data_IF_450336749777
#
_entry.id   IF_450336749777
#
_cell.length_a   1.000
_cell.length_b   1.000
_cell.length_c   1.000
_cell.angle_alpha   90.00
_cell.angle_beta   90.00
_cell.angle_gamma   90.00
#
_symmetry.space_group_name_H-M   'P 1'
#
loop_
_entity.id
_entity.type
_entity.pdbx_description
1 polymer ?
#
# COMPACT_ATOMS: atom_id res chain seq x y z
N UNK A 1 -32.52 -20.95 -7.00
CA UNK A 1 -32.96 -19.40 -7.19
C UNK A 1 -32.49 -19.14 -5.98
N UNK A 2 -31.67 -18.05 -6.41
CA UNK A 2 -31.87 -16.73 -6.76
C UNK A 2 -30.47 -16.29 -6.70
N UNK A 3 -29.99 -15.94 -8.10
CA UNK A 3 -28.86 -15.20 -8.73
C UNK A 3 -28.56 -14.03 -7.95
N UNK A 4 -27.34 -13.26 -7.53
CA UNK A 4 -27.64 -12.20 -7.18
C UNK A 4 -25.59 -11.60 -7.57
N UNK A 5 -25.58 -10.42 -7.87
CA UNK A 5 -23.96 -10.16 -8.91
C UNK A 5 -23.23 -9.67 -7.45
N UNK A 6 -21.64 -9.69 -8.36
CA UNK A 6 -20.50 -9.26 -7.23
C UNK A 6 -20.44 -8.35 -8.04
N UNK A 7 -20.47 -7.06 -7.66
CA UNK A 7 -19.31 -5.91 -8.48
C UNK A 7 -18.20 -5.52 -7.67
N UNK A 8 -16.96 -6.55 -7.73
CA UNK A 8 -15.63 -6.29 -7.99
C UNK A 8 -14.89 -4.36 -8.74
N UNK A 9 -14.93 -3.90 -7.40
CA UNK A 9 -14.49 -2.27 -8.08
C UNK A 9 -12.62 -2.65 -7.31
N UNK A 10 -11.98 -3.25 -8.36
CA UNK A 10 -10.31 -3.22 -8.20
C UNK A 10 -9.78 -2.33 -9.58
N UNK A 11 -9.73 -1.01 -9.59
CA UNK A 11 -9.21 -0.14 -10.19
C UNK A 11 -7.54 -0.07 -9.86
N UNK A 12 -7.10 -1.11 -10.97
CA UNK A 12 -5.65 -0.85 -11.27
C UNK A 12 -5.50 0.01 -12.01
N UNK A 13 -4.60 0.79 -11.50
CA UNK A 13 -3.42 1.75 -11.97
C UNK A 13 -2.44 0.88 -12.57
N UNK A 14 -2.15 0.43 -13.80
CA UNK A 14 -1.07 0.10 -14.55
C UNK A 14 -1.23 1.01 -15.44
N UNK A 15 0.04 2.08 -15.70
CA UNK A 15 0.50 2.72 -16.34
C UNK A 15 1.43 2.09 -17.27
N UNK A 16 1.36 1.72 -18.35
CA UNK A 16 2.06 1.59 -19.49
C UNK A 16 2.29 1.91 -20.48
N UNK A 17 3.22 1.97 -21.67
CA UNK A 17 3.10 3.37 -22.42
C UNK A 17 2.88 2.91 -24.02
N UNK A 18 2.26 3.94 -24.92
CA UNK A 18 2.07 3.71 -26.39
C UNK A 18 2.74 5.25 -26.86
N UNK A 19 3.72 5.57 -27.23
CA UNK A 19 4.70 6.11 -28.20
C UNK A 19 4.32 5.53 -29.48
N UNK A 20 3.31 6.68 -30.15
CA UNK A 20 4.15 6.62 -31.83
C UNK A 20 3.71 8.12 -32.82
N UNK A 21 4.07 8.14 -33.71
CA UNK A 21 4.90 9.57 -33.64
C UNK A 21 4.60 10.63 -34.92
N UNK A 22 4.64 11.99 -34.85
CA UNK A 22 4.61 12.34 -36.24
C UNK A 22 5.87 13.48 -36.08
N UNK A 23 7.05 13.01 -37.12
CA UNK A 23 7.81 13.21 -37.54
C UNK A 23 7.23 14.14 -38.59
N UNK A 24 9.01 15.30 -39.39
CA UNK A 24 8.70 16.13 -39.99
C UNK A 24 8.70 16.47 -41.66
N UNK A 25 8.22 17.56 -41.92
CA UNK A 25 8.82 18.27 -43.22
C UNK A 25 9.09 19.31 -43.29
N UNK A 26 10.61 19.49 -43.69
CA UNK A 26 12.15 20.49 -44.23
C UNK A 26 11.39 20.95 -45.36
N UNK A 27 11.28 22.04 -45.89
CA UNK A 27 11.87 23.00 -46.85
C UNK A 27 12.08 24.57 -46.98
N UNK A 28 13.10 24.81 -47.29
CA UNK A 28 13.57 26.38 -47.19
C UNK A 28 13.36 27.56 -46.44
N UNK A 29 14.17 28.44 -45.85
CA UNK A 29 15.39 28.69 -46.24
C UNK A 29 16.21 30.06 -45.37
N UNK A 30 17.70 29.64 -45.73
CA UNK A 30 18.60 30.90 -45.01
C UNK A 30 18.75 30.75 -43.66
N UNK A 31 19.97 30.07 -42.87
CA UNK A 31 21.71 30.71 -43.11
C UNK A 31 21.47 31.97 -42.47
N UNK A 32 22.49 32.09 -41.64
CA UNK A 32 23.22 31.11 -40.75
C UNK A 32 24.46 31.85 -39.94
N UNK A 33 25.04 31.19 -39.01
CA UNK A 33 26.37 31.74 -38.00
C UNK A 33 26.53 33.37 -37.68
N UNK A 34 27.29 33.19 -36.58
CA UNK A 34 27.87 32.64 -35.41
C UNK A 34 28.03 33.51 -34.36
N UNK A 35 28.21 33.04 -33.43
CA UNK A 35 29.48 32.88 -31.74
C UNK A 35 29.98 34.27 -31.94
N UNK A 36 30.25 35.24 -31.02
CA UNK A 36 31.51 35.11 -29.96
C UNK A 36 31.11 36.28 -29.13
N UNK A 37 31.94 35.65 -27.83
CA UNK A 37 32.26 36.51 -26.44
C UNK A 37 33.35 37.27 -27.00
N UNK A 38 33.51 38.69 -26.22
CA UNK A 38 35.14 39.19 -25.64
C UNK A 38 35.49 40.51 -26.13
N UNK A 39 35.54 41.49 -25.09
CA UNK A 39 36.29 42.24 -24.56
C UNK A 39 37.45 43.62 -25.50
N UNK A 40 37.26 44.78 -25.00
CA UNK A 40 38.11 45.94 -25.16
C UNK A 40 39.05 46.59 -26.21
N UNK A 41 38.24 47.26 -26.96
CA UNK A 41 39.49 48.18 -27.32
C UNK A 41 39.39 49.95 -27.98
N UNK A 42 40.01 50.87 -27.51
CA UNK A 42 40.14 52.30 -27.91
C UNK A 42 39.88 51.96 -29.82
N UNK A 43 39.07 52.87 -30.62
CA UNK A 43 39.84 53.45 -31.64
C UNK A 43 39.62 54.79 -31.81
N UNK A 44 40.38 55.95 -31.97
CA UNK A 44 40.45 57.10 -32.06
C UNK A 44 40.91 57.17 -33.40
N UNK A 45 40.19 57.97 -34.26
CA UNK A 45 41.21 58.20 -35.55
C UNK A 45 39.89 58.10 -36.73
N UNK A 46 39.82 59.23 -37.65
CA UNK A 46 40.70 60.08 -38.59
C UNK A 46 40.23 61.23 -39.21
N UNK A 47 40.90 62.10 -39.30
CA UNK A 47 41.11 63.66 -40.40
C UNK A 47 39.83 63.85 -41.33
N UNK A 48 39.65 65.19 -41.65
CA UNK A 48 40.35 66.23 -41.60
C UNK A 48 40.50 66.45 -43.17
N UNK A 49 39.96 67.58 -43.96
CA UNK A 49 40.23 67.84 -45.25
C UNK A 49 40.31 69.21 -45.09
N UNK A 50 40.65 70.49 -44.76
CA UNK A 50 41.17 71.52 -44.93
C UNK A 50 41.46 71.61 -46.29
N UNK A 51 40.77 71.99 -47.14
CA UNK A 51 41.55 72.08 -48.81
C UNK A 51 41.39 73.91 -48.51
N UNK A 52 42.64 74.42 -49.32
CA UNK A 52 43.41 75.44 -49.46
C UNK A 52 42.86 75.46 -50.76
N UNK A 53 42.85 77.09 -51.43
CA UNK A 53 43.32 77.56 -53.16
C UNK A 53 42.99 79.19 -53.07
N UNK A 54 43.11 79.61 -52.98
CA UNK A 54 44.54 81.08 -54.27
C UNK A 54 43.32 81.57 -55.28
N UNK A 55 43.28 82.94 -55.38
CA UNK A 55 44.23 83.93 -56.01
C UNK A 55 43.03 84.38 -56.82
N UNK A 56 43.05 85.85 -56.39
CA UNK A 56 43.46 86.53 -57.45
C UNK A 56 43.28 88.32 -56.94
N UNK A 57 44.04 88.67 -56.60
CA UNK A 57 44.38 89.83 -56.01
C UNK A 57 45.67 90.44 -56.29
N UNK A 58 45.23 90.83 -57.38
CA UNK A 58 46.56 91.25 -59.07
C UNK A 58 45.69 92.33 -59.31
N UNK A 59 45.69 93.63 -59.00
CA UNK A 59 47.25 94.74 -59.17
C UNK A 59 46.88 95.30 -60.16
N UNK A 60 47.58 96.60 -59.83
CA UNK A 60 47.93 97.73 -60.72
C UNK A 60 46.96 98.73 -61.44
N UNK A 61 47.13 100.25 -61.25
CA UNK A 61 48.53 100.85 -61.48
C UNK A 61 47.82 102.45 -60.94
N UNK A 62 48.89 102.63 -60.18
CA UNK A 62 48.63 104.36 -59.81
C UNK A 62 50.41 104.90 -59.88
N UNK A 63 50.04 105.80 -60.66
CA UNK A 63 51.10 106.63 -61.49
C UNK A 63 51.83 106.24 -62.60
N UNK A 64 51.99 107.12 -63.54
CA UNK A 64 53.33 107.74 -63.06
C UNK A 64 52.80 109.37 -63.35
N UNK A 65 53.89 110.34 -62.81
CA UNK A 65 54.66 110.43 -63.43
C UNK A 65 55.55 111.77 -62.36
N UNK A 66 56.72 111.57 -62.59
CA UNK A 66 57.83 112.60 -62.30
C UNK A 66 57.98 113.75 -62.07
N UNK A 67 58.23 114.51 -60.97
CA UNK A 67 58.79 116.10 -61.21
C UNK A 67 60.38 115.91 -61.32
N UNK A 68 60.46 116.39 -62.67
CA UNK A 68 62.15 117.32 -62.81
C UNK A 68 62.12 118.25 -63.88
N UNK A 69 62.33 119.65 -63.69
CA UNK A 69 63.28 120.63 -64.28
C UNK A 69 63.27 120.93 -65.49
N UNK A 70 62.10 122.06 -65.74
CA UNK A 70 62.70 123.15 -66.66
C UNK A 70 62.76 123.37 -68.08
N UNK A 71 61.96 123.93 -69.11
CA UNK A 71 62.48 124.53 -70.41
C UNK A 71 61.11 125.66 -70.40
N UNK A 72 61.81 126.71 -70.86
CA UNK A 72 61.34 127.85 -71.55
C UNK A 72 60.88 127.49 -73.21
N UNK A 73 60.25 128.28 -73.89
CA UNK A 73 60.86 128.58 -75.44
C UNK A 73 59.34 128.07 -76.01
N UNK A 74 58.56 128.91 -76.63
CA UNK A 74 58.05 129.70 -78.46
C UNK A 74 57.05 128.41 -78.93
N UNK A 75 56.55 129.31 -79.41
CA UNK A 75 55.86 128.99 -80.97
C UNK A 75 56.34 128.68 -82.28
N UNK A 76 56.11 127.65 -82.97
CA UNK A 76 56.22 128.17 -84.45
C UNK A 76 56.08 126.50 -84.77
N UNK A 77 56.41 126.29 -86.20
CA UNK A 77 54.75 126.00 -86.86
C UNK A 77 54.73 124.98 -87.64
N UNK A 78 53.30 124.73 -87.92
CA UNK A 78 52.78 123.87 -88.70
C UNK A 78 53.05 123.82 -90.50
N UNK A 79 53.98 122.59 -90.99
CA UNK A 79 54.05 122.23 -92.35
C UNK A 79 52.81 121.61 -92.86
N UNK A 80 51.99 122.74 -93.45
CA UNK A 80 50.70 122.32 -94.50
C UNK A 80 51.78 121.33 -95.71
N UNK A 81 51.24 119.84 -95.95
CA UNK A 81 50.76 119.01 -96.69
C UNK A 81 49.91 118.42 -97.18
N UNK A 82 48.99 119.04 -97.85
CA UNK A 82 47.26 118.84 -98.14
C UNK A 82 47.20 116.94 -98.21
N UNK A 83 48.15 116.30 -99.07
CA UNK A 83 47.41 115.00 -99.15
C UNK A 83 48.30 113.92 -97.42
N UNK A 84 48.82 114.02 -97.14
CA UNK A 84 48.97 113.59 -95.70
C UNK A 84 48.02 113.79 -95.11
N UNK A 85 47.49 114.81 -94.15
CA UNK A 85 46.54 115.77 -93.91
C UNK A 85 44.72 114.93 -94.38
N UNK A 86 44.66 114.33 -95.66
CA UNK A 86 43.86 113.52 -96.03
C UNK A 86 43.66 112.27 -95.66
N UNK A 87 44.97 111.51 -95.82
CA UNK A 87 45.04 110.19 -95.00
C UNK A 87 44.73 110.05 -93.88
N UNK A 88 45.17 111.03 -93.02
CA UNK A 88 45.14 111.02 -91.61
C UNK A 88 43.21 111.40 -91.52
N UNK A 89 43.06 112.64 -92.09
CA UNK A 89 41.60 112.37 -91.91
C UNK A 89 40.11 111.10 -92.22
N UNK A 90 40.82 110.45 -93.32
CA UNK A 90 40.07 109.47 -93.87
C UNK A 90 40.22 108.31 -92.62
N UNK A 91 42.11 108.54 -91.89
CA UNK A 91 42.41 106.86 -91.32
C UNK A 91 41.11 107.60 -89.56
N UNK A 92 41.31 108.78 -89.37
CA UNK A 92 40.33 109.31 -88.48
C UNK A 92 39.09 109.05 -88.22
N UNK A 93 38.60 109.23 -89.50
CA UNK A 93 36.97 108.86 -89.66
C UNK A 93 36.65 107.02 -89.95
N UNK A 94 37.68 106.16 -90.35
CA UNK A 94 37.51 105.10 -90.35
C UNK A 94 37.91 104.83 -88.58
N UNK A 95 38.61 104.95 -87.92
CA UNK A 95 38.95 104.96 -86.69
C UNK A 95 37.44 105.66 -85.75
N UNK A 96 37.00 106.50 -86.04
CA UNK A 96 35.55 107.01 -85.80
C UNK A 96 34.60 106.17 -85.92
N UNK A 97 34.47 105.52 -87.02
CA UNK A 97 33.63 104.60 -87.52
C UNK A 97 33.51 102.96 -86.34
N UNK A 98 35.22 102.56 -86.46
CA UNK A 98 35.49 101.54 -85.47
C UNK A 98 35.40 102.05 -83.69
N UNK A 99 35.66 102.72 -83.55
CA UNK A 99 35.26 103.52 -82.10
C UNK A 99 33.64 103.15 -81.81
N UNK A 100 32.72 103.85 -83.14
CA UNK A 100 31.64 103.93 -82.62
C UNK A 100 30.87 102.48 -82.98
N UNK A 101 31.62 101.07 -83.36
CA UNK A 101 31.22 100.04 -83.48
C UNK A 101 31.58 99.49 -82.38
N UNK A 102 32.84 99.75 -81.83
CA UNK A 102 33.33 99.18 -80.33
C UNK A 102 32.32 100.08 -79.61
N UNK A 103 31.90 100.64 -79.30
CA UNK A 103 30.90 101.42 -78.15
C UNK A 103 29.29 100.87 -77.97
N UNK A 104 29.11 100.98 -79.51
CA UNK A 104 27.45 99.69 -80.26
C UNK A 104 27.73 98.01 -79.33
N UNK A 105 29.06 97.75 -79.43
CA UNK A 105 29.08 96.56 -79.26
C UNK A 105 29.13 96.21 -77.65
N UNK A 106 29.85 96.85 -76.99
CA UNK A 106 30.14 97.11 -75.32
C UNK A 106 28.98 97.80 -75.02
N UNK A 107 28.24 98.15 -75.03
CA UNK A 107 26.72 98.64 -74.60
C UNK A 107 25.76 97.47 -75.20
N UNK A 108 25.84 96.85 -76.23
CA UNK A 108 25.21 95.23 -76.48
C UNK A 108 26.12 94.23 -75.35
N UNK A 109 26.90 94.23 -75.46
CA UNK A 109 27.71 93.33 -74.62
C UNK A 109 26.95 93.52 -72.39
N UNK A 110 27.47 94.82 -72.12
CA UNK A 110 26.84 95.41 -71.06
C UNK A 110 25.14 95.41 -70.66
N UNK A 111 24.42 94.96 -71.94
CA UNK A 111 23.21 95.18 -71.72
C UNK A 111 22.76 93.69 -71.69
N UNK A 112 23.56 92.89 -72.43
CA UNK A 112 23.14 91.30 -72.33
C UNK A 112 24.07 90.96 -70.51
N UNK A 113 25.11 91.48 -70.50
CA UNK A 113 25.53 91.15 -69.14
C UNK A 113 24.51 91.61 -67.74
N UNK A 114 23.52 92.63 -67.72
CA UNK A 114 22.92 92.94 -67.27
C UNK A 114 21.89 92.26 -66.96
N UNK A 115 20.89 91.82 -68.25
CA UNK A 115 20.40 90.93 -68.45
C UNK A 115 20.77 89.52 -67.83
N UNK A 116 21.94 89.04 -67.95
CA UNK A 116 22.40 87.89 -67.52
C UNK A 116 22.70 87.76 -66.15
N UNK A 117 23.02 88.71 -65.37
CA UNK A 117 23.18 88.98 -63.82
C UNK A 117 21.59 89.06 -63.36
N UNK A 118 20.86 89.96 -64.08
CA UNK A 118 18.87 89.62 -63.59
C UNK A 118 18.48 88.53 -63.53
N UNK A 119 18.63 87.87 -64.83
CA UNK A 119 18.38 86.57 -64.87
C UNK A 119 18.73 85.59 -64.15
N UNK A 120 20.13 85.53 -63.87
CA UNK A 120 20.64 84.45 -62.61
C UNK A 120 20.15 85.44 -61.08
N UNK A 121 20.05 86.11 -60.87
CA UNK A 121 19.65 85.98 -59.49
C UNK A 121 17.91 86.10 -59.62
N UNK A 122 17.49 86.69 -60.39
CA UNK A 122 15.70 85.92 -60.62
C UNK A 122 15.45 84.04 -60.27
N UNK A 123 16.71 83.52 -61.14
CA UNK A 123 16.71 82.21 -60.64
C UNK A 123 17.11 81.70 -59.62
N UNK A 124 17.96 82.27 -59.04
CA UNK A 124 18.74 82.15 -57.36
C UNK A 124 17.36 82.10 -56.87
N UNK A 125 16.97 83.02 -56.43
CA UNK A 125 15.45 83.48 -56.04
C UNK A 125 14.62 82.41 -56.13
N UNK A 126 14.07 82.20 -57.09
CA UNK A 126 13.04 81.37 -57.34
C UNK A 126 13.71 79.68 -56.88
N UNK A 127 15.01 79.22 -56.74
CA UNK A 127 15.64 78.00 -56.71
C UNK A 127 15.52 78.53 -54.97
N UNK A 128 15.66 79.14 -54.04
CA UNK A 128 15.75 79.54 -52.72
C UNK A 128 14.60 79.79 -51.99
N UNK A 129 13.70 80.10 -53.04
CA UNK A 129 12.22 80.55 -52.94
C UNK A 129 11.58 78.33 -52.68
N UNK A 130 11.99 77.58 -53.82
CA UNK A 130 11.59 76.23 -53.96
C UNK A 130 11.97 75.36 -52.83
N UNK A 131 13.06 75.77 -52.78
CA UNK A 131 14.16 74.99 -50.86
C UNK A 131 13.36 75.38 -49.82
N UNK A 132 13.13 76.77 -49.58
CA UNK A 132 11.99 77.22 -48.77
C UNK A 132 10.74 76.34 -48.36
N UNK A 133 10.12 76.02 -49.69
CA UNK A 133 9.03 75.94 -49.95
C UNK A 133 9.13 74.23 -49.22
N UNK A 134 10.08 73.70 -50.01
CA UNK A 134 10.40 72.25 -49.96
C UNK A 134 10.78 72.05 -48.42
N UNK A 135 11.71 72.87 -47.97
CA UNK A 135 12.27 72.26 -46.80
C UNK A 135 10.24 72.68 -45.50
N UNK A 136 9.93 73.74 -45.77
CA UNK A 136 9.03 74.15 -44.98
C UNK A 136 7.63 73.06 -45.31
N UNK A 137 7.42 72.05 -46.46
CA UNK A 137 6.51 71.35 -46.87
C UNK A 137 6.92 69.98 -45.88
N UNK A 138 8.04 69.01 -46.04
CA UNK A 138 9.08 68.33 -45.04
C UNK A 138 9.01 68.04 -43.68
N UNK A 139 9.20 69.75 -43.27
CA UNK A 139 9.13 69.88 -41.63
C UNK A 139 7.33 69.78 -41.19
N UNK A 140 7.01 70.16 -41.65
CA UNK A 140 5.28 70.25 -41.43
C UNK A 140 4.93 68.59 -41.56
N UNK A 141 5.04 68.18 -42.61
CA UNK A 141 4.59 66.53 -42.73
C UNK A 141 5.27 65.69 -42.21
N UNK A 142 6.84 65.89 -41.46
CA UNK A 142 6.96 65.04 -40.61
C UNK A 142 7.11 65.68 -39.57
N UNK A 143 6.56 66.65 -38.71
CA UNK A 143 6.18 67.09 -37.66
C UNK A 143 4.32 66.23 -37.95
N UNK A 144 3.52 66.67 -38.56
CA UNK A 144 2.56 65.81 -38.19
C UNK A 144 2.43 64.54 -38.16
N UNK A 145 3.74 63.70 -39.02
CA UNK A 145 3.38 62.17 -38.64
C UNK A 145 4.18 61.83 -37.41
N UNK A 146 5.14 62.88 -36.90
CA UNK A 146 5.50 62.27 -35.96
C UNK A 146 4.39 62.15 -34.57
N UNK A 147 3.56 63.99 -34.58
CA UNK A 147 2.37 63.85 -33.49
C UNK A 147 1.69 62.39 -33.98
N UNK A 148 0.99 62.16 -34.81
CA UNK A 148 0.15 60.80 -35.36
C UNK A 148 0.87 59.64 -34.40
N UNK A 149 2.29 59.45 -34.94
CA UNK A 149 3.09 58.54 -34.07
C UNK A 149 3.18 58.74 -32.73
N UNK A 150 3.29 59.70 -32.62
CA UNK A 150 3.28 60.04 -30.46
C UNK A 150 1.44 59.82 -29.84
N UNK A 151 0.80 60.25 -30.88
CA UNK A 151 -0.38 59.69 -29.96
C UNK A 151 -0.78 58.21 -30.38
N UNK A 152 -0.62 57.35 -31.14
CA UNK A 152 -0.67 55.67 -30.94
C UNK A 152 0.07 55.54 -30.28
N UNK A 153 1.31 55.90 -30.18
CA UNK A 153 2.01 55.22 -29.08
C UNK A 153 1.61 55.38 -27.70
N UNK A 154 1.16 57.19 -27.24
CA UNK A 154 0.27 56.92 -26.30
C UNK A 154 -1.27 56.14 -25.66
N UNK A 155 -1.93 55.89 -26.52
CA UNK A 155 -2.75 55.04 -26.64
C UNK A 155 -2.57 53.49 -26.77
N UNK A 156 -0.81 53.11 -26.63
CA UNK A 156 -0.44 51.70 -26.58
C UNK A 156 0.41 51.59 -25.54
N UNK A 157 0.53 52.63 -24.97
CA UNK A 157 1.23 52.58 -23.64
C UNK A 157 -0.11 52.20 -22.35
N UNK A 158 -1.34 53.45 -22.58
CA UNK A 158 -2.32 53.31 -21.67
C UNK A 158 -3.30 52.13 -21.65
N UNK A 159 -3.40 51.24 -22.49
CA UNK A 159 -3.94 49.77 -23.09
C UNK A 159 -2.83 48.60 -22.47
N UNK A 160 -1.88 48.73 -22.96
CA UNK A 160 -0.60 47.84 -22.15
C UNK A 160 -0.49 48.24 -20.56
N UNK A 161 -0.81 49.71 -20.10
CA UNK A 161 -1.12 49.84 -18.31
C UNK A 161 -2.55 48.93 -18.27
N UNK A 162 -3.35 48.98 -18.61
CA UNK A 162 -4.93 48.76 -18.21
C UNK A 162 -4.59 46.62 -18.56
N UNK A 163 -3.63 46.02 -19.51
CA UNK A 163 -3.94 44.91 -19.72
C UNK A 163 -2.66 44.53 -18.10
N UNK A 164 -1.90 45.24 -17.80
CA UNK A 164 -0.95 45.07 -16.77
C UNK A 164 -1.53 44.92 -14.99
N UNK A 165 -2.62 45.82 -15.28
CA UNK A 165 -3.48 46.08 -13.83
C UNK A 165 -4.19 44.82 -13.96
N UNK A 166 -4.77 44.42 -15.20
CA UNK A 166 -6.08 42.86 -15.19
C UNK A 166 -5.34 41.68 -14.87
N UNK A 167 -4.03 41.44 -15.52
CA UNK A 167 -3.29 40.53 -15.00
C UNK A 167 -3.13 40.60 -13.61
N UNK A 168 -2.46 41.91 -13.21
CA UNK A 168 -2.15 41.51 -11.88
C UNK A 168 -2.96 41.39 -10.71
N UNK A 169 -4.82 41.54 -11.40
CA UNK A 169 -5.74 41.35 -10.07
C UNK A 169 -5.74 39.72 -10.59
N UNK A 170 -5.36 39.31 -12.14
CA UNK A 170 -5.69 37.82 -12.18
C UNK A 170 -4.85 36.85 -11.45
N UNK A 171 -3.38 37.84 -11.30
CA UNK A 171 -2.25 36.66 -10.38
C UNK A 171 -2.87 36.58 -9.16
N UNK A 172 -3.43 37.94 -8.64
CA UNK A 172 -3.58 38.28 -7.27
C UNK A 172 -4.70 36.85 -6.98
N UNK A 173 -5.83 36.75 -7.63
CA UNK A 173 -7.13 35.86 -7.71
C UNK A 173 -6.69 34.19 -7.58
N UNK A 174 -5.62 33.90 -8.45
CA UNK A 174 -5.08 33.01 -8.46
C UNK A 174 -4.51 32.56 -7.48
N UNK A 175 -3.27 33.41 -7.00
CA UNK A 175 -2.95 33.21 -5.63
C UNK A 175 -3.72 32.95 -4.22
N UNK A 176 -4.91 33.59 -4.52
CA UNK A 176 -5.71 33.29 -3.43
C UNK A 176 -6.71 31.88 -3.45
N UNK A 177 -6.83 31.81 -4.86
CA UNK A 177 -7.40 30.46 -4.68
C UNK A 177 -6.20 28.85 -4.83
N UNK A 178 -4.98 29.13 -5.10
CA UNK A 178 -3.51 28.49 -4.50
C UNK A 178 -3.88 28.25 -2.81
N UNK A 179 -4.37 29.44 -1.95
CA UNK A 179 -3.98 29.30 -0.71
C UNK A 179 -5.06 28.68 -0.29
N UNK A 180 -5.94 28.64 -0.47
CA UNK A 180 -7.74 27.81 -0.39
C UNK A 180 -7.02 26.21 -0.79
N UNK A 181 -6.80 25.95 -1.84
CA UNK A 181 -6.77 24.63 -2.17
C UNK A 181 -5.62 24.15 -1.24
N UNK A 182 -4.68 24.99 -0.77
CA UNK A 182 -3.46 24.36 -0.10
C UNK A 182 -3.95 24.31 1.04
N UNK A 183 -5.02 24.85 1.74
CA UNK A 183 -5.34 24.86 3.23
C UNK A 183 -6.63 23.32 3.11
N UNK A 184 -7.14 23.16 2.07
CA UNK A 184 -8.23 22.07 2.03
C UNK A 184 -6.83 20.82 1.62
N UNK A 185 -5.93 20.72 0.89
CA UNK A 185 -4.76 19.81 0.83
C UNK A 185 -4.48 19.38 2.48
N UNK A 186 -4.30 20.29 3.30
CA UNK A 186 -3.65 20.18 4.61
C UNK A 186 -4.61 19.74 5.39
N UNK A 187 -5.84 20.14 5.07
CA UNK A 187 -7.19 19.51 5.99
C UNK A 187 -7.50 18.03 5.68
N UNK A 188 -7.48 17.28 4.30
CA UNK A 188 -7.65 15.97 4.05
C UNK A 188 -6.53 15.50 4.21
N UNK A 189 -5.25 15.78 4.46
CA UNK A 189 -4.15 14.94 4.92
C UNK A 189 -4.10 15.06 6.37
N UNK A 190 -4.68 15.99 7.10
CA UNK A 190 -4.89 16.09 8.62
C UNK A 190 -6.23 15.35 9.02
N UNK A 191 -7.31 14.84 8.03
CA UNK A 191 -8.35 13.80 7.89
C UNK A 191 -8.13 12.07 7.46
N UNK A 192 -7.57 12.40 6.82
CA UNK A 192 -6.46 10.84 6.45
C UNK A 192 -5.36 10.56 7.31
N UNK A 193 -4.71 11.23 8.12
CA UNK A 193 -4.42 10.72 9.36
C UNK A 193 -4.84 10.37 10.71
N UNK A 194 -5.97 11.46 10.60
CA UNK A 194 -6.62 10.95 11.97
C UNK A 194 -7.57 9.52 11.80
N UNK A 195 -7.73 9.56 10.58
CA UNK A 195 -8.70 7.85 10.31
C UNK A 195 -7.63 6.98 10.28
N UNK A 196 -6.25 7.21 10.10
CA UNK A 196 -5.75 5.69 10.09
C UNK A 196 -5.84 4.58 11.29
N UNK A 197 -5.63 5.61 12.57
CA UNK A 197 -5.48 4.72 13.65
C UNK A 197 -6.83 4.11 14.10
N UNK A 198 -7.92 5.12 13.99
CA UNK A 198 -9.62 4.38 14.28
C UNK A 198 -9.44 3.34 12.92
N UNK A 199 -9.03 3.45 11.53
CA UNK A 199 -8.97 1.79 11.30
C UNK A 199 -8.39 0.80 11.33
N UNK A 200 -7.11 0.94 11.97
CA UNK A 200 -6.41 -0.09 12.95
C UNK A 200 -7.14 -0.44 14.34
N UNK A 201 -7.61 0.41 14.68
CA UNK A 201 -8.47 -0.23 15.70
C UNK A 201 -9.95 -0.53 15.79
N UNK A 202 -10.61 -0.76 14.66
CA UNK A 202 -11.71 -1.39 14.32
C UNK A 202 -11.44 -2.71 13.83
N UNK A 203 -10.14 -2.45 12.81
CA UNK A 203 -9.46 -4.22 12.54
C UNK A 203 -9.03 -5.14 13.77
N UNK A 204 -8.22 -4.32 14.53
CA UNK A 204 -7.80 -5.32 16.10
C UNK A 204 -9.12 -5.47 16.47
N UNK A 205 -10.27 -4.68 16.73
CA UNK A 205 -11.18 -5.47 17.24
C UNK A 205 -12.27 -6.65 16.83
N UNK A 206 -11.88 -6.75 15.53
CA UNK A 206 -12.72 -7.19 14.12
C UNK A 206 -11.53 -8.62 14.61
N UNK A 207 -10.39 -8.41 14.85
CA UNK A 207 -9.71 -9.81 14.83
C UNK A 207 -10.09 -10.37 16.36
N UNK A 208 -10.11 -9.99 17.40
CA UNK A 208 -10.19 -10.07 18.64
C UNK A 208 -11.72 -10.73 18.42
N UNK A 209 -12.80 -9.98 18.04
CA UNK A 209 -14.20 -10.52 18.17
C UNK A 209 -14.09 -12.06 17.24
N UNK A 210 -13.34 -12.18 16.55
CA UNK A 210 -13.13 -13.53 15.43
C UNK A 210 -12.83 -14.10 16.57
N UNK A 211 -11.85 -13.96 17.30
CA UNK A 211 -11.29 -14.79 18.36
C UNK A 211 -12.40 -15.46 19.27
N UNK A 212 -12.75 -14.47 19.80
CA UNK A 212 -14.11 -15.10 20.59
C UNK A 212 -15.01 -15.86 20.07
N UNK A 213 -15.18 -15.82 18.81
CA UNK A 213 -16.30 -16.58 18.33
C UNK A 213 -16.21 -17.78 17.91
N UNK A 214 -14.72 -17.92 17.53
CA UNK A 214 -14.44 -19.33 17.11
C UNK A 214 -13.67 -20.22 18.78
N UNK A 215 -13.51 -19.25 19.63
CA UNK A 215 -13.32 -19.73 21.09
C UNK A 215 -15.03 -20.37 21.89
N UNK A 216 -15.61 -19.60 21.14
CA UNK A 216 -17.41 -19.69 21.86
C UNK A 216 -17.76 -21.19 20.89
N UNK A 217 -17.18 -21.28 19.87
CA UNK A 217 -17.86 -22.20 19.09
C UNK A 217 -17.13 -23.45 19.18
N UNK A 218 -15.82 -23.88 19.44
CA UNK A 218 -15.30 -24.51 20.32
C UNK A 218 -16.06 -25.05 21.35
N UNK A 219 -16.39 -24.47 22.48
CA UNK A 219 -16.65 -24.59 23.72
C UNK A 219 -18.37 -25.13 22.98
N UNK A 220 -18.98 -24.73 22.45
CA UNK A 220 -20.39 -25.07 22.49
C UNK A 220 -20.27 -26.41 21.68
N UNK A 221 -18.71 -26.99 20.17
CA UNK A 221 -18.97 -28.15 20.00
C UNK A 221 -18.42 -28.94 21.04
N UNK A 222 -17.48 -28.65 21.90
CA UNK A 222 -17.41 -29.68 23.28
C UNK A 222 -18.69 -30.17 24.05
N UNK A 223 -18.66 -29.04 24.51
CA UNK A 223 -20.92 -29.24 25.14
C UNK A 223 -21.74 -30.07 24.37
N UNK A 224 -21.86 -29.89 23.06
CA UNK A 224 -23.12 -30.75 21.85
C UNK A 224 -22.18 -31.93 21.89
N UNK A 225 -20.95 -32.75 21.90
CA UNK A 225 -19.97 -33.98 22.33
C UNK A 225 -20.45 -34.59 23.48
N UNK A 226 -20.04 -33.55 24.47
CA UNK A 226 -20.32 -34.10 25.55
C UNK A 226 -22.03 -34.34 26.10
N UNK A 227 -23.16 -33.32 25.91
CA UNK A 227 -24.33 -33.84 25.48
C UNK A 227 -24.85 -35.30 24.82
N UNK A 228 -23.26 -35.91 23.66
CA UNK A 228 -24.22 -36.55 23.18
C UNK A 228 -23.40 -38.12 23.83
N UNK A 229 -22.05 -37.98 24.50
CA UNK A 229 -21.91 -39.07 25.12
C UNK A 229 -23.04 -39.38 26.10
N UNK A 230 -23.14 -38.19 27.27
CA UNK A 230 -24.23 -38.60 28.15
C UNK A 230 -25.52 -39.26 27.55
N UNK A 231 -25.82 -38.67 26.62
CA UNK A 231 -26.97 -39.56 26.07
C UNK A 231 -26.60 -40.88 25.68
N UNK A 232 -25.75 -41.39 25.62
CA UNK A 232 -25.55 -42.91 25.18
C UNK A 232 -25.28 -43.65 25.97
N UNK A 233 -24.47 -42.77 27.11
CA UNK A 233 -24.69 -43.51 28.78
C UNK A 233 -26.14 -43.97 28.81
N UNK A 234 -27.04 -43.01 28.97
CA UNK A 234 -28.38 -42.75 29.37
C UNK A 234 -28.88 -44.31 28.72
N UNK A 235 -28.71 -44.54 27.12
CA UNK A 235 -29.25 -45.30 26.56
C UNK A 235 -28.77 -46.55 26.58
N UNK A 236 -27.34 -46.94 27.40
CA UNK A 236 -26.25 -47.83 27.43
C UNK A 236 -27.49 -48.46 29.19
N UNK A 237 -27.29 -47.50 30.15
CA UNK A 237 -27.80 -47.65 31.23
C UNK A 237 -29.34 -48.10 31.28
N UNK A 238 -29.83 -47.65 30.40
CA UNK A 238 -31.58 -48.18 30.06
C UNK A 238 -31.54 -49.63 29.65
N UNK A 239 -30.57 -49.87 28.71
CA UNK A 239 -30.65 -51.42 28.45
C UNK A 239 -30.56 -52.15 29.45
N UNK A 240 -29.15 -51.66 30.38
CA UNK A 240 -28.69 -52.26 31.35
C UNK A 240 -29.63 -52.51 32.28
N UNK A 241 -30.58 -51.93 32.65
CA UNK A 241 -31.72 -51.87 33.67
C UNK A 241 -33.01 -52.97 32.62
N UNK A 242 -33.39 -52.62 31.43
CA UNK A 242 -34.16 -53.61 30.85
C UNK A 242 -33.85 -54.96 31.64
N UNK A 243 -32.60 -55.76 30.93
CA UNK A 243 -31.90 -57.21 31.40
C UNK A 243 -31.82 -57.51 32.53
N UNK A 244 -31.27 -56.39 33.72
CA UNK A 244 -31.84 -56.95 35.16
C UNK A 244 -32.81 -57.13 35.94
N UNK A 245 -34.31 -56.16 34.81
CA UNK A 245 -35.07 -56.80 35.09
C UNK A 245 -36.16 -57.97 34.67
N UNK A 246 -35.41 -57.95 33.53
CA UNK A 246 -35.56 -59.21 33.06
C UNK A 246 -35.15 -60.44 34.06
N UNK A 247 -34.34 -59.95 34.50
CA UNK A 247 -33.75 -61.39 35.14
C UNK A 247 -34.49 -61.45 36.26
N UNK A 248 -34.43 -60.50 36.81
CA UNK A 248 -35.32 -60.14 38.44
C UNK A 248 -37.10 -61.11 37.95
N UNK A 249 -37.46 -60.89 36.98
CA UNK A 249 -38.57 -61.10 36.95
C UNK A 249 -38.74 -62.73 36.43
N UNK A 250 -37.84 -63.34 35.68
CA UNK A 250 -37.10 -64.63 35.62
C UNK A 250 -36.93 -65.44 36.84
N UNK A 251 -35.99 -64.88 37.95
CA UNK A 251 -36.22 -65.12 39.32
C UNK A 251 -37.07 -65.71 39.82
N UNK A 252 -38.48 -64.41 40.30
CA UNK A 252 -39.39 -64.59 40.57
C UNK A 252 -40.23 -65.60 40.28
N UNK A 253 -40.64 -65.84 38.65
CA UNK A 253 -41.18 -66.80 38.03
C UNK A 253 -40.51 -68.47 38.78
N UNK A 254 -39.23 -68.50 38.79
CA UNK A 254 -38.45 -69.47 39.49
C UNK A 254 -38.82 -69.75 40.97
N UNK A 255 -38.95 -68.62 41.86
CA UNK A 255 -39.49 -68.81 42.94
C UNK A 255 -40.84 -69.21 43.26
N UNK A 256 -41.55 -68.79 42.31
CA UNK A 256 -43.21 -69.42 42.46
C UNK A 256 -42.85 -70.94 42.23
N UNK A 257 -42.66 -71.05 41.56
CA UNK A 257 -42.32 -72.65 40.81
C UNK A 257 -41.82 -73.63 42.22
N UNK A 258 -40.71 -73.11 42.96
CA UNK A 258 -40.29 -73.76 43.92
C UNK A 258 -41.66 -73.39 44.91
N UNK A 259 -42.11 -72.21 44.92
CA UNK A 259 -43.03 -73.00 46.52
C UNK A 259 -44.15 -73.28 46.00
N UNK A 260 -44.18 -73.26 44.80
CA UNK A 260 -45.55 -74.27 44.02
C UNK A 260 -45.29 -76.29 44.19
N UNK A 261 -43.88 -76.16 44.39
CA UNK A 261 -43.39 -77.60 44.52
C UNK A 261 -43.14 -77.84 45.89
N UNK A 262 -42.85 -76.92 46.90
CA UNK A 262 -42.29 -76.92 48.32
C UNK A 262 -43.99 -76.81 48.62
N UNK A 263 -45.22 -76.17 48.28
CA UNK A 263 -46.44 -76.74 49.02
C UNK A 263 -47.09 -78.18 48.28
N UNK A 264 -46.57 -78.53 47.04
CA UNK A 264 -46.74 -80.05 46.93
C UNK A 264 -46.22 -80.92 47.67
N UNK A 265 -45.19 -81.13 48.07
CA UNK A 265 -44.07 -82.09 48.97
C UNK A 265 -45.22 -81.79 50.09
N UNK A 266 -45.47 -80.49 50.76
CA UNK A 266 -46.12 -80.46 51.82
C UNK A 266 -47.15 -81.40 52.19
N UNK A 267 -48.11 -81.72 51.21
CA UNK A 267 -49.59 -82.25 50.68
C UNK A 267 -48.77 -83.41 51.19
N UNK A 268 -47.84 -84.23 49.98
CA UNK A 268 -47.35 -85.00 50.01
C UNK A 268 -46.88 -85.68 51.20
N UNK A 269 -46.62 -85.12 51.94
CA UNK A 269 -46.00 -85.41 53.39
C UNK A 269 -46.91 -85.69 54.45
N UNK A 270 -47.88 -84.77 54.35
CA UNK A 270 -48.91 -84.68 55.34
C UNK A 270 -49.74 -86.27 54.92
N UNK A 271 -50.17 -86.71 53.96
CA UNK A 271 -50.43 -87.94 53.23
C UNK A 271 -49.63 -88.88 53.77
N UNK A 272 -48.36 -88.59 53.84
CA UNK A 272 -47.27 -90.23 54.53
C UNK A 272 -47.50 -90.09 56.13
N UNK A 273 -47.45 -88.86 56.79
CA UNK A 273 -47.45 -88.83 58.38
C UNK A 273 -49.07 -89.59 58.66
N UNK A 274 -50.56 -89.18 57.71
CA UNK A 274 -51.59 -90.27 57.85
C UNK A 274 -51.41 -91.47 57.63
N UNK A 275 -50.51 -91.75 56.76
CA UNK A 275 -50.82 -93.42 56.35
C UNK A 275 -49.65 -93.84 57.77
N UNK A 276 -49.25 -93.40 58.21
CA UNK A 276 -47.95 -93.66 59.23
C UNK A 276 -48.85 -93.87 60.34
N UNK A 277 -49.68 -92.65 60.33
CA UNK A 277 -50.21 -92.97 61.99
C UNK A 277 -51.34 -94.33 62.02
N UNK A 278 -52.08 -94.32 60.86
CA UNK A 278 -52.64 -95.66 60.33
C UNK A 278 -51.92 -97.08 61.03
N UNK A 279 -50.56 -96.97 60.07
CA UNK A 279 -49.83 -98.11 60.64
C UNK A 279 -49.57 -98.40 61.83
N UNK A 280 -49.17 -96.99 62.68
CA UNK A 280 -48.98 -97.16 64.14
C UNK A 280 -50.13 -97.69 64.90
N UNK A 281 -51.77 -97.24 64.90
CA UNK A 281 -52.80 -97.70 64.82
C UNK A 281 -53.17 -99.01 64.54
N UNK A 282 -52.58 -99.76 63.52
CA UNK A 282 -53.00 -100.96 63.38
C UNK A 282 -51.99 -102.06 63.57
N UNK A 283 -50.85 -101.19 64.30
CA UNK A 283 -49.82 -102.32 64.74
C UNK A 283 -50.21 -102.24 66.31
N UNK A 284 -50.64 -100.82 67.01
CA UNK A 284 -51.37 -101.24 68.48
C UNK A 284 -52.21 -101.97 69.02
N UNK A 285 -53.27 -102.35 67.60
CA UNK A 285 -54.02 -102.92 67.97
C UNK A 285 -53.30 -104.28 67.78
N UNK A 286 -52.81 -104.59 66.94
CA UNK A 286 -52.09 -105.93 66.64
C UNK A 286 -51.53 -106.64 67.77
N UNK A 287 -50.73 -105.53 68.84
CA UNK A 287 -50.20 -105.49 69.72
C UNK A 287 -51.32 -106.24 70.77
N UNK A 288 -52.06 -105.64 70.91
CA UNK A 288 -52.95 -105.61 71.96
C UNK A 288 -53.52 -106.91 71.86
N UNK A 289 -54.16 -107.43 70.04
CA UNK A 289 -54.02 -109.14 70.62
C UNK A 289 -53.60 -110.03 70.39
N UNK A 290 -52.24 -109.17 70.72
CA UNK A 290 -51.06 -110.85 71.05
C UNK A 290 -51.24 -110.46 72.24
N UNK A 291 -51.25 -109.54 73.15
CA UNK A 291 -51.44 -109.55 74.29
C UNK A 291 -52.58 -110.47 74.63
N UNK A 292 -53.48 -110.39 74.39
CA UNK A 292 -54.80 -111.18 74.96
C UNK A 292 -54.69 -112.37 74.60
N UNK A 293 -54.09 -112.49 73.12
CA UNK A 293 -53.52 -114.36 73.07
C UNK A 293 -52.75 -114.53 73.65
N UNK A 294 -51.74 -114.28 74.21
CA UNK A 294 -50.68 -114.38 75.23
C UNK A 294 -51.20 -114.63 76.57
N UNK A 295 -51.78 -113.50 77.16
CA UNK A 295 -53.21 -113.79 78.02
C UNK A 295 -53.64 -115.39 77.91
N UNK A 296 -54.58 -115.91 77.16
CA UNK A 296 -55.15 -116.81 76.69
C UNK A 296 -53.89 -117.76 76.65
N UNK A 297 -53.13 -117.55 76.26
CA UNK A 297 -51.78 -118.92 75.65
C UNK A 297 -50.97 -119.26 77.45
N UNK A 298 -50.73 -117.85 78.02
CA UNK A 298 -50.60 -118.01 79.61
C UNK A 298 -51.46 -118.90 80.37
N UNK A 299 -52.90 -118.36 80.04
CA UNK A 299 -53.95 -119.43 80.62
C UNK A 299 -53.74 -120.88 80.47
N UNK A 300 -53.65 -121.33 79.03
CA UNK A 300 -53.21 -122.24 78.39
C UNK A 300 -52.21 -122.67 78.70
N UNK A 301 -51.13 -122.22 78.98
CA UNK A 301 -49.80 -122.92 79.53
C UNK A 301 -50.11 -122.91 81.23
N UNK A 302 -50.72 -122.26 81.91
CA UNK A 302 -51.07 -122.12 83.25
C UNK A 302 -51.72 -123.64 83.27
N UNK A 303 -52.38 -124.07 82.59
CA UNK A 303 -53.09 -125.10 82.35
C UNK A 303 -51.91 -126.49 81.76
N UNK A 304 -51.25 -125.88 80.85
CA UNK A 304 -50.33 -126.77 80.21
C UNK A 304 -49.21 -127.49 81.24
N UNK A 305 -48.95 -126.07 81.78
CA UNK A 305 -47.51 -126.38 82.79
C UNK A 305 -48.03 -126.42 84.46
N UNK A 306 -48.96 -127.17 84.54
CA UNK A 306 -49.95 -128.41 85.21
C UNK A 306 -48.81 -129.89 84.28
N UNK A 307 -48.23 -129.37 83.64
CA UNK A 307 -48.09 -130.64 82.37
C UNK A 307 -46.58 -130.41 81.74
N UNK A 308 -45.16 -130.42 82.69
CA UNK A 308 -43.75 -130.15 82.57
C UNK A 308 -42.82 -128.70 81.89
N UNK A 309 -41.93 -128.58 82.24
CA UNK A 309 -41.12 -127.98 82.20
C UNK A 309 -40.32 -128.44 80.25
N UNK A 310 -39.53 -127.15 80.23
CA UNK A 310 -38.64 -126.54 79.99
C UNK A 310 -37.91 -126.12 78.72
N UNK A 311 -36.95 -124.93 79.11
CA UNK A 311 -35.90 -124.31 78.18
C UNK A 311 -35.94 -123.48 77.03
N UNK A 312 -35.07 -122.44 77.04
CA UNK A 312 -34.48 -121.25 76.03
C UNK A 312 -33.49 -121.10 75.14
N UNK A 313 -33.01 -120.62 74.52
CA UNK A 313 -31.86 -120.22 73.87
C UNK A 313 -32.35 -119.76 72.57
N UNK A 314 -31.82 -118.33 71.75
CA UNK A 314 -30.72 -117.05 72.09
C UNK A 314 -30.61 -116.31 70.96
N UNK A 315 -29.47 -116.04 71.12
CA UNK A 315 -29.65 -114.07 70.10
C UNK A 315 -28.49 -114.16 69.31
N UNK A 316 -28.53 -112.85 68.08
CA UNK A 316 -27.18 -112.36 67.65
C UNK A 316 -27.77 -110.97 66.69
N UNK A 317 -27.35 -109.59 66.72
CA UNK A 317 -26.01 -109.12 66.88
C UNK A 317 -25.05 -109.01 65.57
N UNK A 318 -25.00 -108.09 65.43
CA UNK A 318 -23.86 -107.67 64.44
C UNK A 318 -23.91 -106.58 63.35
N UNK A 319 -22.82 -105.46 62.76
CA UNK A 319 -22.53 -104.12 62.76
C UNK A 319 -22.57 -103.68 61.60
N UNK A 320 -22.14 -102.33 61.44
CA UNK A 320 -21.57 -101.63 60.32
C UNK A 320 -20.30 -101.76 60.10
N UNK A 321 -19.60 -101.41 59.27
CA UNK A 321 -19.27 -99.77 58.92
C UNK A 321 -18.60 -99.28 57.50
N UNK A 322 -18.96 -98.57 57.10
CA UNK A 322 -17.40 -97.52 56.35
C UNK A 322 -17.59 -97.32 54.61
N UNK A 323 -17.93 -96.43 54.20
CA UNK A 323 -16.75 -95.37 53.76
C UNK A 323 -15.51 -95.40 53.31
N UNK A 324 -15.30 -95.45 52.55
CA UNK A 324 -13.87 -94.71 52.16
C UNK A 324 -14.77 -94.02 50.88
N UNK A 325 -14.21 -92.31 50.64
CA UNK A 325 -14.18 -91.44 49.38
C UNK A 325 -12.53 -91.83 48.77
N UNK A 326 -12.93 -91.32 47.64
CA UNK A 326 -11.48 -91.20 46.71
C UNK A 326 -11.54 -90.77 45.33
N UNK A 327 -11.95 -89.38 45.26
CA UNK A 327 -12.32 -88.90 43.62
C UNK A 327 -12.06 -87.18 43.70
N UNK A 328 -11.44 -86.54 45.02
CA UNK A 328 -11.36 -84.70 44.34
C UNK A 328 -10.00 -84.37 43.55
N UNK A 329 -8.55 -85.65 43.82
CA UNK A 329 -7.47 -85.61 43.74
C UNK A 329 -7.39 -84.51 41.85
N UNK A 330 -7.71 -84.89 40.99
CA UNK A 330 -7.49 -84.89 39.43
C UNK A 330 -8.39 -83.26 38.97
N UNK A 331 -9.04 -83.12 39.68
CA UNK A 331 -10.16 -81.84 39.46
C UNK A 331 -8.96 -80.52 40.07
N UNK A 332 -8.60 -80.50 41.26
CA UNK A 332 -7.93 -79.51 42.15
C UNK A 332 -6.43 -79.31 40.74
N UNK A 333 -5.75 -79.95 40.02
CA UNK A 333 -4.62 -80.36 39.27
C UNK A 333 -5.01 -79.54 37.80
N UNK A 334 -5.90 -79.49 37.61
CA UNK A 334 -6.58 -78.68 36.57
C UNK A 334 -6.76 -77.17 36.52
N UNK A 335 -7.15 -76.90 37.62
CA UNK A 335 -7.67 -75.68 38.48
C UNK A 335 -6.25 -74.74 38.49
N UNK A 336 -5.36 -75.74 39.04
CA UNK A 336 -3.88 -74.87 39.50
C UNK A 336 -3.49 -74.56 38.08
N UNK A 337 -3.29 -75.42 36.90
CA UNK A 337 -2.89 -75.21 35.95
C UNK A 337 -3.71 -73.56 35.13
N UNK A 338 -4.64 -73.60 34.87
CA UNK A 338 -5.85 -72.76 34.70
C UNK A 338 -5.33 -71.28 35.63
N UNK A 339 -5.20 -71.27 36.99
CA UNK A 339 -4.79 -70.16 37.61
C UNK A 339 -3.36 -69.60 36.99
N UNK A 340 -2.82 -70.12 36.78
CA UNK A 340 -0.68 -70.44 36.21
C UNK A 340 -1.07 -69.61 35.40
N UNK A 341 -2.01 -70.06 33.99
CA UNK A 341 -2.26 -69.12 33.00
C UNK A 341 -2.47 -68.04 33.20
N UNK A 342 -3.59 -68.15 33.96
CA UNK A 342 -4.06 -66.10 33.71
C UNK A 342 -3.33 -65.35 34.89
N UNK A 343 -2.70 -65.68 35.47
CA UNK A 343 -1.46 -65.21 36.15
C UNK A 343 0.02 -64.70 35.52
N UNK A 344 0.23 -65.65 34.57
CA UNK A 344 0.84 -65.32 33.29
C UNK A 344 0.34 -64.52 32.04
N UNK A 345 -1.14 -64.46 31.97
CA UNK A 345 -1.39 -63.06 31.21
C UNK A 345 -1.44 -62.14 31.87
N UNK A 346 -1.87 -62.05 33.26
CA UNK A 346 -1.95 -60.53 34.06
C UNK A 346 -0.72 -59.90 33.98
N UNK A 347 0.42 -60.62 34.16
CA UNK A 347 1.97 -60.43 34.57
C UNK A 347 2.36 -59.65 32.59
N UNK A 348 2.08 -60.60 31.94
CA UNK A 348 2.26 -59.30 30.93
C UNK A 348 1.43 -58.81 30.22
N UNK A 349 0.57 -58.82 30.43
CA UNK A 349 -0.70 -57.53 30.46
C UNK A 349 0.38 -56.12 31.53
N UNK A 350 0.43 -56.43 32.61
CA UNK A 350 1.07 -54.95 33.31
C UNK A 350 2.38 -54.76 32.58
N UNK A 351 2.62 -55.72 32.01
CA UNK A 351 4.62 -55.71 31.37
C UNK A 351 4.01 -54.13 30.37
N UNK A 352 3.14 -54.64 29.50
CA UNK A 352 2.67 -54.77 28.21
C UNK A 352 2.10 -53.15 28.86
N UNK A 353 1.62 -52.71 29.57
CA UNK A 353 1.42 -51.67 30.14
C UNK A 353 2.13 -50.38 30.83
N UNK A 354 3.14 -51.03 31.47
CA UNK A 354 4.18 -50.46 32.12
C UNK A 354 5.35 -49.76 30.89
N UNK A 355 5.20 -50.60 30.08
CA UNK A 355 6.35 -50.19 28.80
C UNK A 355 5.47 -49.40 28.07
N UNK A 356 4.22 -49.04 27.82
CA UNK A 356 3.34 -48.05 27.22
C UNK A 356 3.48 -47.10 28.01
N UNK A 357 3.34 -47.12 29.54
CA UNK A 357 3.41 -45.48 30.07
C UNK A 357 5.00 -45.42 30.39
N UNK A 358 6.19 -46.39 30.40
CA UNK A 358 7.49 -45.65 29.79
C UNK A 358 7.27 -45.06 28.68
N UNK A 359 6.66 -45.19 27.21
CA UNK A 359 6.92 -45.26 26.02
C UNK A 359 6.35 -43.73 25.80
N UNK A 360 4.85 -43.68 26.75
CA UNK A 360 4.25 -42.01 26.80
C UNK A 360 5.10 -41.02 27.89
N UNK A 361 5.72 -41.85 28.78
CA UNK A 361 6.53 -40.72 29.46
C UNK A 361 7.82 -40.68 28.62
N UNK A 362 8.48 -41.30 27.77
CA UNK A 362 9.42 -40.79 27.07
C UNK A 362 8.87 -39.82 26.14
N UNK A 363 7.65 -39.77 25.23
CA UNK A 363 7.15 -39.11 24.17
C UNK A 363 7.15 -37.59 24.80
N UNK A 364 6.35 -37.73 25.74
CA UNK A 364 6.32 -36.63 26.42
C UNK A 364 7.48 -35.33 26.96
N UNK A 365 8.43 -36.54 27.99
CA UNK A 365 9.34 -35.92 27.88
C UNK A 365 10.15 -34.94 26.52
N UNK A 366 9.84 -35.19 25.24
CA UNK A 366 10.34 -35.46 24.06
C UNK A 366 9.68 -33.60 24.11
N UNK A 367 8.59 -34.18 23.69
CA UNK A 367 7.15 -32.50 23.21
C UNK A 367 7.57 -31.45 24.50
N UNK A 368 7.85 -31.74 25.98
CA UNK A 368 7.90 -31.16 26.46
C UNK A 368 9.23 -29.73 26.42
N UNK A 369 10.23 -30.98 26.14
CA UNK A 369 11.54 -30.48 25.41
C UNK A 369 11.75 -29.39 24.32
N UNK A 370 10.80 -29.48 23.23
CA UNK A 370 10.47 -28.83 22.15
C UNK A 370 9.64 -27.60 22.70
N UNK A 371 8.66 -27.99 23.68
CA UNK A 371 8.12 -26.32 23.86
C UNK A 371 8.71 -25.57 24.77
N UNK A 372 9.88 -26.25 25.30
CA UNK A 372 10.80 -25.26 26.27
C UNK A 372 11.59 -24.56 24.66
N UNK A 373 11.94 -25.23 24.05
CA UNK A 373 13.02 -25.11 23.34
C UNK A 373 11.81 -23.65 22.07
N UNK A 374 10.95 -23.72 21.85
CA UNK A 374 9.99 -22.96 21.23
C UNK A 374 9.78 -21.87 22.07
N UNK A 375 9.49 -21.65 23.66
CA UNK A 375 9.07 -20.93 24.14
C UNK A 375 10.23 -19.69 24.09
N UNK A 376 11.53 -20.68 24.58
CA UNK A 376 12.70 -19.74 24.35
C UNK A 376 13.17 -18.86 23.04
N UNK A 377 13.16 -19.52 22.08
CA UNK A 377 13.28 -18.62 20.88
C UNK A 377 11.93 -17.49 20.54
N UNK A 378 10.95 -17.85 21.04
CA UNK A 378 9.65 -16.67 21.61
C UNK A 378 10.58 -15.54 21.75
N UNK A 379 10.74 -16.00 23.12
CA UNK A 379 11.03 -14.71 24.13
C UNK A 379 12.38 -13.90 23.60
N UNK A 380 13.52 -14.84 23.03
CA UNK A 380 14.31 -13.84 22.08
C UNK A 380 13.79 -13.13 21.27
N UNK A 381 13.16 -13.75 20.49
CA UNK A 381 12.39 -12.78 19.38
C UNK A 381 11.37 -11.72 19.70
N UNK A 382 11.17 -11.71 20.64
CA UNK A 382 10.07 -10.77 21.12
C UNK A 382 11.49 -9.45 22.13
N UNK A 383 12.68 -10.33 22.49
CA UNK A 383 13.75 -8.96 23.23
C UNK A 383 13.91 -8.57 21.87
N UNK A 384 14.06 -9.20 21.14
CA UNK A 384 15.24 -8.57 19.67
C UNK A 384 14.11 -7.69 19.19
N UNK A 385 12.79 -7.90 18.86
CA UNK A 385 11.47 -6.70 18.33
C UNK A 385 11.63 -5.64 19.22
N UNK A 386 11.73 -5.63 20.50
CA UNK A 386 11.65 -5.07 21.55
C UNK A 386 12.32 -3.46 21.84
N UNK A 387 14.38 -4.23 21.66
CA UNK A 387 14.91 -3.51 21.32
C UNK A 387 15.08 -2.71 19.76
N UNK A 388 14.74 -3.33 19.11
CA UNK A 388 14.61 -2.85 17.45
C UNK A 388 13.41 -1.70 18.35
N UNK A 389 12.34 -1.52 18.43
CA UNK A 389 11.14 -0.67 18.30
C UNK A 389 11.92 0.28 19.57
N UNK A 390 12.59 -0.06 20.40
CA UNK A 390 13.30 1.15 21.24
C UNK A 390 14.19 1.98 20.49
N UNK A 391 15.13 1.28 19.61
CA UNK A 391 15.73 2.32 18.62
C UNK A 391 15.31 3.17 17.59
N UNK A 392 14.67 1.99 17.05
CA UNK A 392 12.90 3.01 16.09
C UNK A 392 12.93 4.26 16.66
N UNK A 393 11.91 4.22 18.32
CA UNK A 393 11.55 4.98 19.13
C UNK A 393 12.27 5.80 19.25
N UNK A 394 13.35 6.20 19.66
CA UNK A 394 14.61 7.17 19.64
C UNK A 394 14.85 7.68 18.25
N UNK A 395 15.19 6.92 17.46
CA UNK A 395 15.37 7.62 15.92
C UNK A 395 14.08 8.75 15.61
N UNK A 396 12.85 8.32 15.77
CA UNK A 396 11.90 9.21 15.65
C UNK A 396 12.12 10.49 16.97
N UNK A 397 12.17 10.02 17.85
CA UNK A 397 12.65 11.47 18.76
C UNK A 397 13.57 12.61 18.02
N UNK A 398 14.49 11.27 17.85
CA UNK A 398 15.58 12.43 17.30
C UNK A 398 15.23 13.08 16.34
N UNK A 399 14.75 12.93 15.13
CA UNK A 399 14.09 13.35 13.70
C UNK A 399 12.76 14.46 14.41
N UNK A 400 11.97 14.21 15.13
CA UNK A 400 10.97 15.25 15.83
C UNK A 400 11.67 16.15 16.26
N UNK A 401 12.70 15.97 17.17
CA UNK A 401 13.25 16.91 17.81
C UNK A 401 14.15 18.04 16.76
N UNK A 402 13.99 17.71 15.64
CA UNK A 402 15.17 18.56 14.38
C UNK A 402 16.69 18.41 14.57
N UNK A 403 17.24 17.66 15.06
CA UNK A 403 18.78 17.58 14.75
C UNK A 403 19.50 16.99 13.76
N UNK A 404 18.67 16.37 12.91
CA UNK A 404 19.26 15.75 12.01
C UNK A 404 19.39 16.00 10.61
N UNK A 405 20.01 17.44 10.57
CA UNK A 405 20.76 18.01 8.91
C UNK A 405 21.89 17.76 9.50
N UNK A 406 23.01 16.68 9.40
CA UNK A 406 24.25 16.61 8.48
C UNK A 406 25.07 15.20 8.91
N UNK A 407 24.50 13.96 9.88
CA UNK A 407 25.01 12.60 9.75
C UNK A 407 24.25 11.92 9.32
N UNK A 408 24.62 11.31 8.05
CA UNK A 408 24.15 9.83 7.76
C UNK A 408 23.97 8.73 8.79
N UNK A 409 22.62 8.53 9.22
CA UNK A 409 22.57 7.44 10.17
C UNK A 409 22.56 6.43 9.16
N UNK A 410 23.65 5.89 9.65
CA UNK A 410 24.21 4.15 9.20
C UNK A 410 22.95 3.47 10.32
N UNK A 411 21.93 3.02 9.94
CA UNK A 411 21.38 1.92 10.78
C UNK A 411 21.68 0.96 10.23
N UNK A 412 23.07 0.24 10.85
CA UNK A 412 23.18 -0.88 10.43
C UNK A 412 22.49 -2.07 10.96
N UNK A 413 21.61 -2.10 10.09
CA UNK A 413 20.39 -3.78 9.87
C UNK A 413 20.93 -4.82 9.72
N UNK A 414 22.30 -5.02 10.61
CA UNK A 414 22.99 -6.71 10.33
C UNK A 414 22.41 -7.43 12.05
N UNK A 415 21.05 -8.25 11.76
CA UNK A 415 20.64 -8.93 12.66
C UNK A 415 19.63 -9.73 11.55
N UNK A 416 19.90 -10.71 11.54
CA UNK A 416 19.17 -11.83 10.99
C UNK A 416 17.65 -11.42 10.62
N UNK A 417 17.26 -11.84 9.58
CA UNK A 417 16.05 -12.08 8.57
C UNK A 417 15.38 -13.13 9.82
N UNK A 418 14.31 -12.84 10.76
CA UNK A 418 13.62 -13.65 11.59
C UNK A 418 12.75 -13.85 10.40
N UNK A 419 12.39 -15.25 9.54
CA UNK A 419 11.31 -16.05 8.98
C UNK A 419 10.17 -15.83 10.17
N UNK A 420 9.29 -15.33 9.50
CA UNK A 420 7.92 -15.50 10.08
C UNK A 420 7.06 -16.30 9.62
N UNK A 421 7.96 -16.98 9.08
CA UNK A 421 7.16 -18.55 8.36
C UNK A 421 7.47 -19.53 9.52
N UNK A 422 8.34 -19.49 10.36
CA UNK A 422 8.48 -20.50 11.44
C UNK A 422 7.79 -20.32 12.53
N UNK A 423 6.49 -19.66 12.65
CA UNK A 423 5.83 -19.46 13.70
C UNK A 423 4.45 -19.81 13.20
N UNK A 424 4.48 -21.15 12.32
CA UNK A 424 3.22 -21.41 12.09
C UNK A 424 3.44 -22.47 13.34
N UNK A 425 2.07 -22.46 14.10
CA UNK A 425 1.93 -23.55 14.96
C UNK A 425 1.86 -24.76 14.63
N UNK A 426 2.39 -25.84 15.75
CA UNK A 426 2.27 -27.38 15.18
C UNK A 426 0.93 -27.48 16.14
N UNK A 427 0.12 -27.66 14.69
CA UNK A 427 -1.34 -28.29 15.01
C UNK A 427 -1.06 -29.80 16.06
N UNK A 428 -1.93 -29.13 17.57
CA UNK A 428 -1.90 -30.03 18.65
C UNK A 428 -3.52 -31.17 18.06
#
# INVERSE_FOLDING_TARGET
MSSLPTHSTSSSYQLDPLVTPVGPTSRFGGSAHNITQGIILQDSNMMSLKALSFSDGGSKLAHPSKADKASSCIRSPISTDECSIQELEQKLLEREGALQKLQRSLEEKELASSQAYEERQWRCKEELDGLEQKCSGKLKQASQKSQRTQQVLHLQVLQLQQEKRQLRQELESLMKEQDLLETKLKSYEKEKTSFAPALEETQWEVCQKSGEISLLKQQLKESQTEINTKASEILSLKAQLKDTRGKLEGMELKTQDLESALRTKGLELEVCENELQRKKNESELLREKVNLLEQELLELRAQAALQREAVSLGPGLGPGPGITFSEDIPALQRELERLRAELKEERQGHDQMSSGFQHERLVWKEEKEKVIQYQKQLQQSYLAMYQRNQRLEKALQQLAHGDGAGEAFEIDLEGADIPYEDIIATEI
#
